data_IF_483303680370
#
_entry.id   IF_483303680370
#
_cell.length_a   1.000
_cell.length_b   1.000
_cell.length_c   1.000
_cell.angle_alpha   90.00
_cell.angle_beta   90.00
_cell.angle_gamma   90.00
#
_symmetry.space_group_name_H-M   'P 1'
#
loop_
_entity.id
_entity.type
_entity.pdbx_description
1 polymer ?
#
# COMPACT_ATOMS: atom_id res chain seq x y z
N UNK A 1 -25.78 4.62 46.33
CA UNK A 1 -26.61 3.24 44.89
C UNK A 1 -26.45 2.00 45.44
N UNK A 2 -25.67 1.65 45.78
CA UNK A 2 -26.02 0.22 46.68
C UNK A 2 -27.12 -0.29 47.55
N UNK A 3 -26.95 0.43 48.71
CA UNK A 3 -28.27 0.28 49.20
C UNK A 3 -29.85 0.28 48.71
N UNK A 4 -30.35 1.60 47.97
CA UNK A 4 -31.12 1.65 47.05
C UNK A 4 -31.55 0.36 46.27
N UNK A 5 -30.31 -0.36 45.31
CA UNK A 5 -30.38 -1.05 44.98
C UNK A 5 -31.13 -2.65 45.13
N UNK A 6 -30.48 -2.75 46.65
CA UNK A 6 -30.68 -4.07 47.36
C UNK A 6 -32.45 -3.72 48.02
N UNK A 7 -32.40 -2.49 48.31
CA UNK A 7 -34.07 -2.85 48.70
C UNK A 7 -35.30 -2.81 47.58
N UNK A 8 -34.75 -2.11 46.35
CA UNK A 8 -35.58 -2.64 45.61
C UNK A 8 -35.73 -4.18 45.28
N UNK A 9 -34.84 -4.61 45.24
CA UNK A 9 -34.35 -6.21 45.17
C UNK A 9 -34.86 -7.03 46.06
N UNK A 10 -35.11 -6.65 47.45
CA UNK A 10 -35.53 -7.49 48.46
C UNK A 10 -37.39 -7.26 48.15
N UNK A 11 -38.08 -6.35 47.41
CA UNK A 11 -39.32 -5.87 47.90
C UNK A 11 -40.06 -6.47 46.57
N UNK A 12 -39.12 -7.24 45.51
CA UNK A 12 -39.54 -7.37 43.99
C UNK A 12 -39.93 -8.96 44.58
N UNK A 13 -40.81 -9.31 43.63
CA UNK A 13 -41.83 -10.73 42.94
C UNK A 13 -40.40 -11.64 42.79
N UNK A 14 -40.81 -13.05 42.90
CA UNK A 14 -39.93 -13.68 42.11
C UNK A 14 -39.64 -13.96 41.13
N UNK A 15 -40.66 -13.88 40.29
CA UNK A 15 -40.45 -13.45 38.30
C UNK A 15 -39.84 -12.16 38.79
N UNK A 16 -39.64 -11.20 39.19
CA UNK A 16 -39.14 -10.06 39.01
C UNK A 16 -37.40 -9.88 38.98
N UNK A 17 -37.38 -11.14 40.25
CA UNK A 17 -35.54 -11.17 40.60
C UNK A 17 -35.21 -12.20 39.87
N UNK A 18 -35.76 -13.45 39.39
CA UNK A 18 -35.71 -13.37 38.20
C UNK A 18 -34.94 -12.81 37.05
N UNK A 19 -35.82 -12.19 36.47
CA UNK A 19 -36.11 -11.37 35.37
C UNK A 19 -34.74 -10.47 35.19
N UNK A 20 -34.31 -10.40 36.59
CA UNK A 20 -33.00 -8.89 36.97
C UNK A 20 -31.90 -9.59 36.63
N UNK A 21 -32.33 -10.91 37.33
CA UNK A 21 -30.55 -12.08 37.45
C UNK A 21 -30.51 -12.22 35.43
N UNK A 22 -31.96 -12.44 34.88
CA UNK A 22 -31.14 -12.85 33.39
C UNK A 22 -30.50 -11.61 32.67
N UNK A 23 -31.21 -9.95 33.19
CA UNK A 23 -30.65 -9.25 32.51
C UNK A 23 -29.46 -8.42 33.06
N UNK A 24 -29.11 -8.68 34.09
CA UNK A 24 -27.65 -8.43 34.57
C UNK A 24 -26.59 -9.83 33.82
N UNK A 25 -27.36 -10.70 33.49
CA UNK A 25 -26.19 -11.64 32.70
C UNK A 25 -26.25 -11.22 31.40
N UNK A 26 -27.57 -11.02 30.63
CA UNK A 26 -27.84 -11.08 29.03
C UNK A 26 -26.62 -9.67 28.87
N UNK A 27 -26.79 -8.27 29.55
CA UNK A 27 -25.98 -7.31 28.77
C UNK A 27 -24.50 -6.89 28.99
N UNK A 28 -23.92 -7.83 29.78
CA UNK A 28 -22.84 -7.85 29.48
C UNK A 28 -22.36 -8.86 28.44
N UNK A 29 -23.27 -10.23 28.66
CA UNK A 29 -22.80 -10.93 27.09
C UNK A 29 -23.41 -10.46 26.20
N UNK A 30 -24.30 -9.40 25.84
CA UNK A 30 -24.39 -8.60 24.33
C UNK A 30 -23.10 -7.50 24.58
N UNK A 31 -22.92 -6.85 25.43
CA UNK A 31 -21.83 -5.94 25.31
C UNK A 31 -20.30 -6.77 24.66
N UNK A 32 -19.89 -8.17 25.23
CA UNK A 32 -18.98 -8.72 24.98
C UNK A 32 -19.39 -9.24 23.68
N UNK A 33 -20.01 -9.56 22.86
CA UNK A 33 -20.54 -9.82 21.60
C UNK A 33 -20.25 -8.66 20.51
N UNK A 34 -20.98 -7.66 21.16
CA UNK A 34 -20.65 -6.29 20.02
C UNK A 34 -19.13 -5.96 19.99
N UNK A 35 -18.10 -6.19 21.48
CA UNK A 35 -16.65 -6.03 21.16
C UNK A 35 -16.21 -7.07 20.52
N UNK A 36 -16.48 -8.41 20.39
CA UNK A 36 -15.79 -9.20 19.35
C UNK A 36 -15.76 -9.17 18.01
N UNK A 37 -17.46 -8.56 17.45
CA UNK A 37 -17.69 -8.40 16.62
C UNK A 37 -17.02 -7.28 16.18
N UNK A 38 -16.76 -6.17 17.22
CA UNK A 38 -15.66 -4.89 16.55
C UNK A 38 -14.70 -5.53 16.22
N UNK A 39 -13.70 -6.32 17.24
CA UNK A 39 -12.12 -6.66 16.73
C UNK A 39 -12.69 -7.49 15.59
N UNK A 40 -13.35 -8.36 15.00
CA UNK A 40 -13.34 -9.53 13.97
C UNK A 40 -13.33 -8.38 12.56
N UNK A 41 -14.54 -7.03 12.86
CA UNK A 41 -14.49 -6.31 11.78
C UNK A 41 -13.10 -5.73 11.44
N UNK A 42 -12.96 -5.17 12.44
CA UNK A 42 -11.30 -4.17 12.44
C UNK A 42 -10.40 -5.26 11.71
N UNK A 43 -10.04 -6.34 12.68
CA UNK A 43 -8.88 -7.07 11.89
C UNK A 43 -9.28 -7.75 10.40
N UNK A 44 -10.43 -7.50 9.75
CA UNK A 44 -11.10 -8.51 9.18
C UNK A 44 -10.76 -7.07 7.38
N UNK A 45 -11.04 -5.94 8.23
CA UNK A 45 -10.61 -5.02 7.18
C UNK A 45 -8.83 -4.59 7.11
N UNK A 46 -8.18 -4.85 8.06
CA UNK A 46 -6.62 -4.35 8.18
C UNK A 46 -6.14 -5.39 7.32
N UNK A 47 -7.09 -6.98 6.85
CA UNK A 47 -6.35 -8.08 6.01
C UNK A 47 -6.69 -7.85 4.93
N UNK A 48 -8.10 -6.72 4.32
CA UNK A 48 -8.17 -6.73 3.21
C UNK A 48 -7.25 -5.46 2.10
N UNK A 49 -7.04 -4.37 3.60
CA UNK A 49 -5.82 -3.32 2.90
C UNK A 49 -4.90 -4.27 2.69
N UNK A 50 -4.28 -4.89 3.68
CA UNK A 50 -2.89 -5.19 3.41
C UNK A 50 -2.61 -6.42 1.72
N UNK A 51 -3.62 -7.36 2.03
CA UNK A 51 -3.93 -7.63 0.45
C UNK A 51 -4.43 -7.03 -0.55
N UNK A 52 -5.01 -5.99 -0.49
CA UNK A 52 -5.31 -4.88 -1.81
C UNK A 52 -3.62 -4.18 -2.22
N UNK A 53 -3.43 -3.87 -1.07
CA UNK A 53 -1.78 -2.90 -1.00
C UNK A 53 -0.23 -3.97 -1.54
N UNK A 54 -0.49 -5.51 -1.37
CA UNK A 54 0.22 -6.68 -2.24
C UNK A 54 0.06 -6.95 -3.64
N UNK A 55 -1.32 -6.54 -4.27
CA UNK A 55 -1.87 -7.12 -4.99
C UNK A 55 -1.33 -5.61 -5.94
N UNK A 56 -1.44 -4.63 -5.62
CA UNK A 56 -0.82 -3.16 -6.35
C UNK A 56 -0.16 -3.50 -6.18
N UNK A 57 1.05 -3.41 -5.27
CA UNK A 57 2.43 -3.64 -5.77
C UNK A 57 2.83 -4.60 -6.25
N UNK A 58 1.94 -5.52 -6.31
CA UNK A 58 3.16 -6.75 -7.40
C UNK A 58 2.55 -6.63 -8.88
N UNK A 59 1.50 -5.95 -9.09
CA UNK A 59 1.31 -5.68 -10.35
C UNK A 59 2.02 -4.26 -11.26
N UNK A 60 2.08 -3.41 -10.02
CA UNK A 60 3.19 -2.97 -10.56
C UNK A 60 4.83 -2.84 -10.99
N UNK A 61 4.97 -3.54 -9.66
CA UNK A 61 6.71 -4.23 -9.56
C UNK A 61 6.82 -5.08 -10.59
N UNK A 62 5.70 -5.82 -11.70
CA UNK A 62 5.56 -7.07 -12.71
C UNK A 62 5.81 -6.06 -14.22
N UNK A 63 5.12 -4.94 -14.18
CA UNK A 63 4.60 -3.87 -15.59
C UNK A 63 6.06 -3.09 -15.53
N UNK A 64 6.18 -2.37 -14.33
CA UNK A 64 6.58 -1.20 -14.60
C UNK A 64 7.81 -1.18 -15.12
N UNK A 65 8.83 -1.96 -14.15
CA UNK A 65 10.47 -1.68 -15.10
C UNK A 65 10.70 -2.39 -16.47
N UNK A 66 9.73 -3.18 -16.80
CA UNK A 66 10.15 -3.97 -18.49
C UNK A 66 9.37 -2.83 -19.13
N UNK A 67 7.89 -2.26 -18.94
CA UNK A 67 7.07 -1.39 -20.36
C UNK A 67 8.14 0.47 -20.13
N UNK A 68 8.69 0.62 -18.84
CA UNK A 68 9.39 2.06 -18.85
C UNK A 68 10.66 1.95 -19.83
N UNK A 69 11.73 0.00 -19.30
CA UNK A 69 12.62 0.59 -19.98
C UNK A 69 12.55 0.53 -21.49
N UNK A 70 11.26 -0.12 -22.28
CA UNK A 70 10.91 -0.66 -23.47
C UNK A 70 10.67 0.95 -24.16
N UNK A 71 10.12 1.36 -23.44
CA UNK A 71 9.61 3.03 -23.88
C UNK A 71 10.82 3.91 -23.97
N UNK A 72 11.63 4.01 -23.02
CA UNK A 72 12.66 4.53 -22.89
C UNK A 72 13.39 4.52 -24.20
N UNK A 73 13.79 3.01 -24.37
CA UNK A 73 14.36 2.39 -25.65
C UNK A 73 13.81 2.75 -26.47
N UNK A 74 12.72 2.84 -27.15
CA UNK A 74 11.58 3.13 -28.37
C UNK A 74 12.04 4.71 -28.27
N UNK A 75 12.03 5.42 -27.51
CA UNK A 75 12.16 7.25 -27.45
C UNK A 75 14.07 7.79 -28.12
N UNK A 76 14.67 6.52 -27.44
CA UNK A 76 16.14 6.68 -27.76
C UNK A 76 16.30 6.48 -29.47
N UNK A 77 16.10 5.51 -29.83
CA UNK A 77 16.53 4.54 -30.90
C UNK A 77 15.40 5.32 -32.40
N UNK A 78 14.28 6.35 -32.05
CA UNK A 78 13.67 7.17 -33.07
C UNK A 78 12.63 6.89 -32.79
N UNK A 79 11.75 5.89 -32.69
CA UNK A 79 10.93 4.79 -33.14
C UNK A 79 9.45 5.47 -32.66
N UNK A 80 9.51 6.37 -31.89
CA UNK A 80 8.21 7.34 -30.76
C UNK A 80 9.45 8.71 -30.97
N UNK A 81 8.18 9.94 -31.02
CA UNK A 81 8.13 10.97 -30.68
C UNK A 81 8.26 11.40 -29.32
N UNK A 82 8.86 12.75 -29.12
CA UNK A 82 8.61 13.24 -27.62
C UNK A 82 7.12 13.16 -27.11
N UNK A 83 6.71 13.39 -28.42
CA UNK A 83 4.86 14.15 -28.18
C UNK A 83 3.83 12.59 -28.30
N UNK A 84 4.55 11.26 -28.68
CA UNK A 84 4.14 9.96 -28.63
C UNK A 84 4.89 9.11 -27.40
N UNK A 85 5.85 9.79 -26.64
CA UNK A 85 6.14 9.02 -25.35
C UNK A 85 5.45 9.21 -24.30
N UNK A 86 5.15 7.93 -23.41
CA UNK A 86 4.31 7.63 -22.55
C UNK A 86 5.14 7.66 -20.94
N UNK A 87 6.42 8.31 -20.93
CA UNK A 87 6.90 8.33 -20.24
C UNK A 87 6.52 9.16 -18.91
N UNK A 88 6.18 10.23 -19.04
CA UNK A 88 5.37 10.84 -18.17
C UNK A 88 4.50 10.57 -17.80
N UNK A 89 3.51 9.76 -17.84
CA UNK A 89 2.45 9.91 -17.99
C UNK A 89 2.82 8.07 -16.67
N UNK A 90 3.63 7.36 -17.50
CA UNK A 90 3.80 6.27 -16.27
C UNK A 90 4.47 6.21 -15.13
N UNK A 91 5.43 7.65 -15.08
CA UNK A 91 5.78 8.35 -13.84
C UNK A 91 4.66 8.38 -12.88
N UNK A 92 3.78 9.29 -13.45
CA UNK A 92 2.76 9.69 -13.09
C UNK A 92 1.77 9.07 -12.17
N UNK A 93 1.60 7.78 -13.10
CA UNK A 93 0.82 6.67 -12.79
C UNK A 93 1.71 5.57 -11.43
N UNK A 94 3.03 5.67 -11.92
CA UNK A 94 3.93 5.07 -10.67
C UNK A 94 3.59 5.74 -9.38
N UNK A 95 3.63 7.17 -9.42
CA UNK A 95 3.97 7.97 -7.97
C UNK A 95 2.27 7.80 -7.34
N UNK A 96 1.11 7.45 -8.15
CA UNK A 96 -0.16 8.04 -7.74
C UNK A 96 -0.45 6.45 -7.22
N UNK A 97 0.68 5.10 -7.58
CA UNK A 97 0.33 3.98 -7.30
C UNK A 97 1.03 3.78 -5.78
N UNK A 98 2.47 4.38 -5.75
CA UNK A 98 2.96 4.77 -4.59
C UNK A 98 2.26 5.17 -3.43
N UNK A 99 1.67 6.34 -3.66
CA UNK A 99 1.00 6.89 -2.72
C UNK A 99 -0.25 6.43 -2.01
N UNK A 100 -0.82 6.06 -3.30
CA UNK A 100 -1.99 5.02 -2.80
C UNK A 100 -1.54 3.63 -2.01
N UNK A 101 -0.48 3.23 -1.94
CA UNK A 101 0.25 2.22 -1.28
C UNK A 101 0.56 2.63 0.04
N UNK A 102 0.91 4.17 0.04
CA UNK A 102 1.64 4.53 1.67
C UNK A 102 0.31 4.48 2.26
N UNK A 103 -1.23 5.02 1.84
CA UNK A 103 -2.26 5.22 2.50
C UNK A 103 -2.73 3.58 3.11
N UNK A 104 -2.63 2.68 2.54
CA UNK A 104 -3.13 1.27 2.90
C UNK A 104 -2.01 0.88 4.04
N UNK A 105 -0.56 1.59 4.09
CA UNK A 105 0.65 0.68 4.90
C UNK A 105 0.80 1.16 6.39
N UNK A 106 0.77 0.52 6.84
CA UNK A 106 0.68 0.89 8.30
C UNK A 106 2.35 0.69 9.23
N UNK A 107 3.15 -0.24 8.75
CA UNK A 107 4.55 -0.44 9.04
C UNK A 107 5.03 0.77 8.33
N UNK A 108 6.25 0.77 9.80
CA UNK A 108 6.68 1.96 9.77
C UNK A 108 7.82 1.85 8.30
N UNK A 109 8.71 0.37 8.33
CA UNK A 109 9.47 -0.22 7.52
C UNK A 109 9.23 -0.29 6.29
N UNK A 110 8.09 -0.29 6.20
CA UNK A 110 7.10 -0.36 4.88
C UNK A 110 7.38 1.32 3.76
N UNK A 111 7.02 1.85 4.81
CA UNK A 111 6.72 3.10 4.36
C UNK A 111 8.36 3.86 4.25
N UNK A 112 9.67 3.24 4.65
CA UNK A 112 10.72 3.89 4.24
C UNK A 112 10.84 3.16 2.59
N UNK A 113 10.34 1.67 2.34
CA UNK A 113 10.92 1.20 1.39
C UNK A 113 9.58 2.04 0.40
N UNK A 114 8.81 2.65 0.34
CA UNK A 114 7.62 3.10 -0.32
C UNK A 114 8.30 4.84 -0.53
N UNK A 115 9.15 5.40 0.46
CA UNK A 115 9.61 6.69 0.21
C UNK A 115 10.69 6.26 -0.56
N UNK A 116 11.95 5.19 -0.61
CA UNK A 116 12.96 4.81 -1.28
C UNK A 116 12.23 4.86 -3.12
N UNK A 117 11.64 3.99 -3.42
CA UNK A 117 10.70 4.18 -4.58
C UNK A 117 9.78 5.20 -5.51
N UNK A 118 9.81 5.92 -4.04
CA UNK A 118 9.57 7.58 -4.67
C UNK A 118 10.56 8.50 -5.20
N UNK A 119 12.21 8.35 -4.63
CA UNK A 119 13.51 8.64 -4.54
C UNK A 119 13.74 8.17 -6.27
N UNK A 120 13.60 7.15 -6.74
CA UNK A 120 13.70 6.26 -7.73
C UNK A 120 13.00 6.93 -8.68
N UNK A 121 11.51 6.77 -8.36
CA UNK A 121 10.96 7.63 -9.59
C UNK A 121 11.05 8.84 -9.84
N UNK A 122 11.48 9.93 -8.90
CA UNK A 122 11.98 11.31 -9.37
C UNK A 122 13.36 11.22 -10.44
N UNK A 123 14.55 10.16 -9.45
CA UNK A 123 15.59 10.22 -10.37
C UNK A 123 15.46 9.54 -11.93
N UNK A 124 14.21 8.81 -12.00
CA UNK A 124 13.93 8.38 -13.87
C UNK A 124 13.19 9.13 -14.15
N UNK A 125 12.44 10.54 -13.47
CA UNK A 125 11.75 11.84 -14.25
C UNK A 125 13.21 12.58 -14.63
N UNK A 126 14.13 12.77 -13.64
CA UNK A 126 15.62 13.48 -14.25
C UNK A 126 16.47 12.96 -15.36
N UNK A 127 16.55 11.93 -15.18
CA UNK A 127 16.92 10.76 -16.60
C UNK A 127 16.07 10.76 -17.95
N UNK A 128 14.79 10.68 -17.81
CA UNK A 128 14.24 10.98 -18.73
C UNK A 128 14.28 13.12 -19.26
N UNK A 129 14.34 13.45 -18.46
CA UNK A 129 14.30 15.21 -18.78
C UNK A 129 15.68 15.55 -19.70
N UNK A 130 17.03 14.84 -19.10
CA UNK A 130 18.11 14.55 -19.64
C UNK A 130 18.30 14.04 -21.21
N UNK A 131 17.54 13.26 -21.22
CA UNK A 131 17.04 12.22 -22.60
C UNK A 131 16.72 13.00 -23.86
N UNK A 132 15.47 13.56 -23.33
CA UNK A 132 14.25 14.25 -24.21
C UNK A 132 15.35 15.73 -24.42
N UNK A 133 16.13 16.47 -23.27
CA UNK A 133 17.05 17.39 -24.03
C UNK A 133 18.12 17.31 -24.80
N UNK A 134 18.98 16.19 -25.14
CA UNK A 134 19.28 15.48 -25.94
C UNK A 134 18.80 15.24 -26.86
N UNK A 135 17.59 14.66 -27.54
CA UNK A 135 16.70 14.15 -28.22
C UNK A 135 16.80 15.78 -29.22
N UNK A 136 16.30 17.21 -28.19
CA UNK A 136 15.85 18.20 -28.96
C UNK A 136 17.05 18.72 -29.35
N UNK A 137 18.00 18.60 -28.65
CA UNK A 137 19.49 19.48 -29.11
C UNK A 137 20.10 18.98 -30.52
N UNK A 138 19.42 17.71 -30.70
CA UNK A 138 20.25 16.84 -32.02
C UNK A 138 20.41 15.70 -31.95
N UNK A 139 19.65 15.01 -30.93
CA UNK A 139 19.52 13.45 -31.30
C UNK A 139 20.81 12.68 -30.69
N UNK A 140 21.54 13.13 -29.39
CA UNK A 140 22.47 12.30 -28.68
C UNK A 140 22.70 11.07 -28.72
N UNK A 141 22.61 10.07 -29.68
CA UNK A 141 22.14 8.38 -29.50
C UNK A 141 22.74 8.36 -28.58
N UNK A 142 24.39 8.14 -28.59
CA UNK A 142 25.21 7.73 -27.60
C UNK A 142 25.03 8.30 -26.05
N UNK A 143 25.31 9.09 -25.86
CA UNK A 143 24.57 10.11 -24.49
C UNK A 143 22.99 9.50 -24.06
N UNK A 144 22.36 9.13 -25.00
CA UNK A 144 21.38 8.80 -24.58
C UNK A 144 21.38 6.84 -24.03
N UNK A 145 21.96 6.13 -24.87
CA UNK A 145 22.23 5.29 -24.55
C UNK A 145 23.21 4.32 -23.31
N UNK A 146 24.05 5.82 -23.09
CA UNK A 146 24.61 5.60 -21.88
C UNK A 146 23.82 6.10 -20.84
N UNK A 147 22.88 6.92 -20.69
CA UNK A 147 22.01 7.38 -19.81
C UNK A 147 21.11 6.22 -19.50
N UNK A 148 21.04 5.13 -20.42
CA UNK A 148 19.76 4.72 -20.25
C UNK A 148 20.35 3.13 -19.99
N UNK A 149 21.25 2.50 -20.39
CA UNK A 149 22.42 1.58 -19.95
C UNK A 149 22.84 1.54 -18.61
N UNK A 150 23.25 3.17 -18.18
CA UNK A 150 23.85 2.94 -16.56
C UNK A 150 22.68 3.55 -15.61
N UNK A 151 22.15 4.50 -16.33
CA UNK A 151 21.20 4.53 -14.90
C UNK A 151 19.53 4.45 -15.29
N UNK A 152 19.29 4.70 -16.01
CA UNK A 152 17.44 3.83 -16.04
C UNK A 152 17.39 2.84 -15.85
N UNK A 153 18.32 1.61 -16.75
CA UNK A 153 17.77 0.17 -16.07
C UNK A 153 18.39 0.16 -14.93
N UNK A 154 19.24 0.79 -14.39
CA UNK A 154 19.47 0.65 -12.94
C UNK A 154 18.72 1.04 -11.65
N UNK A 155 18.11 2.22 -11.92
CA UNK A 155 17.10 2.38 -11.08
C UNK A 155 15.74 2.08 -10.91
N UNK A 156 15.25 1.77 -12.73
CA UNK A 156 13.95 0.50 -12.95
C UNK A 156 14.08 -0.66 -11.92
N UNK A 157 14.81 -1.56 -12.20
CA UNK A 157 15.32 -2.35 -11.29
C UNK A 157 15.92 -2.00 -9.82
N UNK A 158 15.94 -1.04 -9.34
CA UNK A 158 15.84 -1.07 -7.62
C UNK A 158 14.17 -0.54 -7.44
N UNK A 159 13.79 -0.07 -8.14
CA UNK A 159 12.34 -0.31 -7.71
C UNK A 159 11.56 -1.22 -7.45
N UNK A 160 11.86 -2.53 -8.87
CA UNK A 160 11.39 -3.85 -8.81
C UNK A 160 11.61 -4.27 -7.89
N UNK A 161 12.82 -4.29 -6.99
CA UNK A 161 13.76 -5.02 -5.79
C UNK A 161 13.03 -4.57 -4.64
N UNK A 162 12.43 -3.08 -4.93
CA UNK A 162 12.05 -2.79 -3.38
C UNK A 162 11.17 -2.82 -3.12
N UNK A 163 9.79 -2.91 -4.32
CA UNK A 163 8.67 -3.39 -4.35
C UNK A 163 8.40 -4.60 -3.75
N UNK A 164 9.56 -5.66 -4.55
CA UNK A 164 9.49 -6.83 -3.96
C UNK A 164 9.70 -7.14 -2.58
N UNK A 165 10.56 -6.37 -2.35
CA UNK A 165 10.57 -6.50 -0.71
C UNK A 165 9.59 -6.13 0.53
N UNK A 166 8.90 -4.84 -0.17
CA UNK A 166 7.36 -4.12 0.34
C UNK A 166 6.76 -5.57 0.00
N UNK A 167 6.31 -6.04 -0.58
CA UNK A 167 5.43 -6.92 -0.80
C UNK A 167 5.58 -8.26 -0.32
N UNK A 168 6.92 -8.86 -0.01
CA UNK A 168 7.50 -9.65 1.18
C UNK A 168 6.92 -9.78 3.06
N UNK A 169 7.41 -8.37 3.09
CA UNK A 169 7.30 -7.83 4.34
C UNK A 169 5.87 -7.92 4.50
N UNK A 170 4.51 -7.00 3.40
CA UNK A 170 3.52 -7.35 3.63
C UNK A 170 2.46 -8.72 4.15
N UNK A 171 3.07 -9.51 2.98
CA UNK A 171 2.74 -10.66 3.46
C UNK A 171 2.74 -11.81 4.62
N UNK A 172 4.56 -10.89 4.76
CA UNK A 172 5.19 -11.33 6.58
C UNK A 172 4.09 -10.71 7.46
N UNK A 173 3.59 -9.56 7.56
CA UNK A 173 2.95 -9.36 8.40
C UNK A 173 1.36 -9.66 8.87
N UNK A 174 1.08 -10.16 7.53
CA UNK A 174 -0.51 -11.13 7.60
C UNK A 174 -0.29 -12.30 8.18
N UNK A 175 0.82 -12.81 8.07
CA UNK A 175 1.42 -14.15 8.97
C UNK A 175 1.29 -14.25 10.16
N UNK A 176 2.22 -13.63 10.77
CA UNK A 176 2.59 -13.35 11.80
C UNK A 176 1.16 -12.56 13.12
N UNK A 177 0.46 -11.35 12.65
CA UNK A 177 -0.67 -11.27 12.95
C UNK A 177 -2.12 -12.43 13.24
N UNK A 178 -1.80 -14.02 12.20
CA UNK A 178 -2.75 -14.77 12.41
C UNK A 178 -2.11 -15.50 13.67
N UNK A 179 -1.32 -14.81 14.36
CA UNK A 179 -0.68 -16.60 15.40
C UNK A 179 -0.81 -15.70 16.70
N UNK A 180 -1.40 -14.90 16.98
CA UNK A 180 -2.03 -13.81 18.04
C UNK A 180 -3.21 -13.68 18.36
#
# INVERSE_FOLDING_TARGET
MRKKIKELYDHSTLVAKIRYSYLCLLVPFVLFLIFCFYNLWNNNRRYEDMINSSVMASQFSLDFQKDFDYETYLLIVGNKTLEESSLHDMLAEADDIVAGLEQLTESQENLKRLNSVKKYLNNLATYVGRIEENIREGNRYEDNMEIWENDVQIVTSLVGDTMSQYIYYEIRGIQESRQQ
#
